data_IF_892976076269
#
_entry.id   IF_892976076269
#
_cell.length_a   1.000
_cell.length_b   1.000
_cell.length_c   1.000
_cell.angle_alpha   90.00
_cell.angle_beta   90.00
_cell.angle_gamma   90.00
#
_symmetry.space_group_name_H-M   'P 1'
#
loop_
_entity.id
_entity.type
_entity.pdbx_description
1 polymer ?
#
# COMPACT_ATOMS: atom_id res chain seq x y z
N UNK A 1 21.92 6.06 -26.06
CA UNK A 1 21.23 7.03 -27.05
C UNK A 1 20.87 5.81 -28.00
N UNK A 2 20.54 4.37 -27.82
CA UNK A 2 20.03 3.54 -28.40
C UNK A 2 18.27 3.84 -28.74
N UNK A 3 17.91 4.05 -27.54
CA UNK A 3 16.31 4.30 -27.48
C UNK A 3 15.78 5.42 -28.03
N UNK A 4 16.16 6.62 -28.60
CA UNK A 4 15.67 7.43 -29.21
C UNK A 4 15.90 7.09 -30.59
N UNK A 5 16.70 6.61 -31.27
CA UNK A 5 16.76 5.90 -32.34
C UNK A 5 15.50 4.46 -32.67
N UNK A 6 15.13 4.02 -31.64
CA UNK A 6 13.85 3.16 -31.95
C UNK A 6 12.53 3.96 -31.57
N UNK A 7 12.58 5.01 -31.57
CA UNK A 7 10.87 5.68 -31.26
C UNK A 7 10.82 5.55 -29.78
N UNK A 8 11.13 4.47 -28.76
CA UNK A 8 10.93 3.89 -27.66
C UNK A 8 11.36 5.22 -26.39
N UNK A 9 10.65 6.34 -26.58
CA UNK A 9 11.18 7.58 -25.61
C UNK A 9 10.39 6.99 -24.66
N UNK A 10 10.71 7.34 -22.99
CA UNK A 10 10.27 7.23 -21.62
C UNK A 10 9.00 8.78 -21.97
N UNK A 11 7.76 8.22 -21.74
CA UNK A 11 6.07 9.02 -21.51
C UNK A 11 6.17 9.65 -20.33
N UNK A 12 6.61 10.85 -20.10
CA UNK A 12 5.62 11.27 -18.64
C UNK A 12 4.40 11.27 -18.65
N UNK A 13 3.68 11.18 -16.80
CA UNK A 13 2.15 11.03 -17.26
C UNK A 13 2.38 11.63 -15.84
N UNK A 14 0.97 12.18 -15.61
CA UNK A 14 0.37 12.22 -14.32
C UNK A 14 -0.76 10.57 -14.10
N UNK A 15 -0.66 10.74 -12.94
CA UNK A 15 -1.24 9.31 -12.22
C UNK A 15 -2.52 9.71 -11.95
N UNK A 16 -3.66 9.06 -12.20
CA UNK A 16 -4.71 9.39 -11.62
C UNK A 16 -5.35 7.99 -11.08
N UNK A 17 -5.74 8.23 -9.73
CA UNK A 17 -6.18 6.71 -8.76
C UNK A 17 -7.66 6.24 -9.24
N UNK A 18 -8.42 7.66 -9.13
CA UNK A 18 -9.78 7.37 -9.08
C UNK A 18 -10.49 8.69 -9.61
N UNK A 19 -11.41 8.92 -10.82
CA UNK A 19 -12.18 10.05 -11.43
C UNK A 19 -13.47 9.87 -10.53
N UNK A 20 -13.95 11.00 -9.40
CA UNK A 20 -15.37 11.24 -9.43
C UNK A 20 -15.95 12.27 -10.44
N UNK A 21 -16.91 12.96 -9.28
CA UNK A 21 -17.43 13.50 -10.41
C UNK A 21 -17.15 15.03 -10.11
N UNK A 22 -16.25 15.51 -10.77
CA UNK A 22 -15.43 17.09 -10.73
C UNK A 22 -14.34 16.53 -9.70
N UNK A 23 -13.78 15.62 -9.74
CA UNK A 23 -12.69 15.60 -8.99
C UNK A 23 -11.87 14.95 -9.12
N UNK A 24 -10.51 14.66 -9.28
CA UNK A 24 -9.22 13.80 -9.37
C UNK A 24 -8.57 13.41 -8.17
N UNK A 25 -8.80 12.05 -8.04
CA UNK A 25 -7.38 11.72 -6.93
C UNK A 25 -5.73 11.33 -7.51
N UNK A 26 -5.08 12.39 -7.68
CA UNK A 26 -4.23 12.29 -7.75
C UNK A 26 -2.58 11.94 -7.29
N UNK A 27 -2.23 11.16 -8.01
CA UNK A 27 -1.31 10.13 -7.30
C UNK A 27 0.48 10.96 -7.48
N UNK A 28 0.31 12.14 -8.15
CA UNK A 28 1.11 12.39 -8.86
C UNK A 28 1.90 12.43 -10.00
N UNK A 29 3.08 11.97 -10.69
CA UNK A 29 3.89 11.69 -11.81
C UNK A 29 4.30 10.52 -12.25
N UNK A 30 4.55 9.96 -13.10
CA UNK A 30 5.03 8.96 -13.22
C UNK A 30 5.71 9.18 -14.77
N UNK A 31 6.62 7.92 -15.18
CA UNK A 31 7.08 7.37 -16.49
C UNK A 31 6.56 6.22 -16.75
N UNK A 32 6.12 6.35 -17.80
CA UNK A 32 5.76 4.91 -18.52
C UNK A 32 7.24 4.70 -20.10
N UNK A 33 7.27 3.64 -19.74
CA UNK A 33 8.76 3.42 -20.59
C UNK A 33 7.84 2.29 -22.23
N UNK A 34 7.88 2.78 -23.26
CA UNK A 34 6.82 2.09 -24.23
C UNK A 34 7.38 1.12 -24.82
N UNK A 35 6.50 -0.12 -24.28
CA UNK A 35 7.41 -1.32 -25.40
C UNK A 35 7.27 -1.55 -27.03
N UNK A 36 6.04 -0.49 -27.19
CA UNK A 36 5.67 -0.39 -28.85
C UNK A 36 6.44 0.86 -28.88
N UNK A 37 6.01 1.52 -30.40
CA UNK A 37 5.99 2.75 -30.96
C UNK A 37 5.37 4.01 -30.28
N UNK A 38 6.04 4.88 -29.55
CA UNK A 38 5.49 5.76 -28.73
C UNK A 38 4.29 6.82 -29.05
N UNK A 39 3.79 6.68 -30.30
CA UNK A 39 2.91 6.80 -31.25
C UNK A 39 1.46 6.15 -30.50
N UNK A 40 2.04 4.70 -30.76
CA UNK A 40 0.85 3.77 -30.43
C UNK A 40 0.41 3.96 -29.42
N UNK A 41 1.71 4.01 -27.59
CA UNK A 41 1.52 3.69 -26.79
C UNK A 41 0.78 5.48 -26.46
N UNK A 42 0.36 6.58 -26.81
CA UNK A 42 0.10 7.27 -26.53
C UNK A 42 -1.19 7.36 -26.94
N UNK A 43 -1.94 6.92 -27.66
CA UNK A 43 -3.04 6.39 -28.42
C UNK A 43 -3.57 5.69 -27.23
N UNK A 44 -2.91 4.50 -26.43
CA UNK A 44 -3.24 3.29 -26.00
C UNK A 44 -3.48 4.22 -24.13
N UNK A 45 -3.18 5.62 -23.77
CA UNK A 45 -3.03 6.07 -22.76
C UNK A 45 -4.13 6.95 -23.03
N UNK A 46 -4.42 7.85 -24.36
CA UNK A 46 -5.10 8.61 -24.26
C UNK A 46 -6.96 7.69 -24.47
N UNK A 47 -6.76 6.65 -24.87
CA UNK A 47 -7.72 5.85 -24.99
C UNK A 47 -8.15 4.92 -23.66
N UNK A 48 -7.19 5.23 -22.17
CA UNK A 48 -7.20 4.36 -21.13
C UNK A 48 -7.01 3.02 -21.42
N UNK A 49 -6.11 2.15 -22.51
CA UNK A 49 -6.08 1.13 -22.64
C UNK A 49 -4.92 0.38 -22.25
N UNK A 50 -3.76 1.29 -22.31
CA UNK A 50 -2.71 1.40 -21.68
C UNK A 50 -2.36 -0.21 -20.50
N UNK A 51 -1.44 -1.31 -20.96
CA UNK A 51 -0.84 -2.39 -19.65
C UNK A 51 0.29 -2.06 -19.63
N UNK A 52 0.69 -2.31 -18.44
CA UNK A 52 2.06 -1.94 -18.37
C UNK A 52 2.71 -1.69 -16.62
N UNK A 53 4.08 -1.42 -16.70
CA UNK A 53 4.51 -0.90 -15.42
C UNK A 53 5.02 0.39 -15.69
N UNK A 54 4.39 1.11 -14.65
CA UNK A 54 4.24 2.55 -14.18
C UNK A 54 5.28 2.67 -13.02
N UNK A 55 6.13 3.43 -13.45
CA UNK A 55 7.60 4.35 -12.42
C UNK A 55 6.81 5.43 -12.20
N UNK A 56 6.74 5.16 -10.42
CA UNK A 56 6.28 6.57 -10.06
C UNK A 56 7.61 7.33 -9.72
N UNK A 57 7.85 8.53 -10.31
CA UNK A 57 8.62 9.72 -9.61
C UNK A 57 9.20 9.88 -8.11
N UNK A 58 7.81 9.63 -7.56
CA UNK A 58 8.16 9.32 -6.25
C UNK A 58 8.50 8.21 -5.63
N UNK A 59 9.53 7.99 -4.92
CA UNK A 59 10.29 6.49 -4.41
C UNK A 59 10.79 5.58 -5.16
N UNK A 60 11.18 5.56 -6.42
CA UNK A 60 11.55 4.53 -7.39
C UNK A 60 10.77 3.12 -7.60
N UNK A 61 9.12 2.95 -6.76
CA UNK A 61 8.04 2.36 -6.98
C UNK A 61 7.49 1.77 -8.26
N UNK A 62 7.58 0.72 -8.72
CA UNK A 62 6.73 0.20 -9.87
C UNK A 62 5.44 -0.07 -9.76
N UNK A 63 4.65 0.21 -10.27
CA UNK A 63 3.39 -0.14 -10.34
C UNK A 63 2.29 -0.63 -11.61
N UNK A 64 1.81 -1.38 -11.61
CA UNK A 64 0.56 -1.75 -12.89
C UNK A 64 0.24 -0.96 -13.60
N UNK A 65 -0.20 -0.11 -14.09
CA UNK A 65 -1.32 0.25 -15.02
C UNK A 65 -2.62 -0.05 -14.62
N UNK A 66 -3.23 -1.41 -14.09
CA UNK A 66 -4.77 -1.38 -13.90
C UNK A 66 -4.93 -1.34 -12.44
N UNK A 67 -4.03 -0.67 -11.65
CA UNK A 67 -4.26 -0.04 -10.29
C UNK A 67 -4.98 1.80 -10.61
N UNK A 68 -4.99 2.04 -11.67
CA UNK A 68 -5.37 3.53 -12.14
C UNK A 68 -6.23 3.87 -12.85
N UNK A 69 -7.12 4.57 -12.71
CA UNK A 69 -8.26 4.90 -13.65
C UNK A 69 -7.45 5.73 -14.64
N UNK A 70 -6.58 6.59 -14.57
CA UNK A 70 -6.05 7.22 -15.63
C UNK A 70 -4.57 7.49 -15.84
N UNK A 71 -3.73 7.29 -17.02
CA UNK A 71 -2.67 7.55 -16.93
C UNK A 71 -2.50 8.91 -18.06
N UNK A 72 -2.17 10.22 -17.56
CA UNK A 72 -2.57 11.03 -18.29
C UNK A 72 -1.12 11.88 -19.20
N UNK A 73 -0.94 11.87 -20.23
CA UNK A 73 0.38 12.25 -20.75
C UNK A 73 0.79 13.90 -20.24
N UNK A 74 2.12 14.35 -19.65
CA UNK A 74 2.20 15.56 -18.87
C UNK A 74 1.85 16.45 -19.41
N UNK A 75 1.71 16.65 -20.83
CA UNK A 75 1.30 18.11 -21.81
C UNK A 75 -0.23 17.50 -22.15
N UNK A 76 -0.91 16.75 -21.95
CA UNK A 76 -2.45 16.57 -21.89
C UNK A 76 -3.35 16.98 -20.51
N UNK A 77 -2.63 17.48 -19.05
CA UNK A 77 -3.29 18.02 -18.08
C UNK A 77 -2.35 19.12 -17.33
N UNK A 78 -2.64 19.89 -17.09
CA UNK A 78 -1.84 21.76 -16.65
C UNK A 78 -2.55 21.36 -15.24
N UNK A 79 -1.87 21.69 -13.79
CA UNK A 79 -2.55 22.14 -12.81
C UNK A 79 -2.13 23.66 -12.70
N UNK A 80 -3.12 24.29 -12.12
CA UNK A 80 -3.38 26.11 -12.50
C UNK A 80 -2.49 26.67 -10.95
N UNK A 81 -2.60 27.76 -10.71
CA UNK A 81 -2.25 28.58 -9.39
C UNK A 81 -2.66 28.09 -8.80
N UNK A 82 -4.16 27.46 -8.47
CA UNK A 82 -4.80 27.09 -7.28
C UNK A 82 -5.09 25.67 -7.13
N UNK A 83 -4.21 24.73 -8.02
CA UNK A 83 -3.88 23.18 -7.57
C UNK A 83 -5.69 22.76 -8.31
N UNK A 84 -6.00 23.14 -9.61
CA UNK A 84 -7.25 22.51 -10.11
C UNK A 84 -6.30 22.05 -11.41
N UNK A 85 -6.97 20.99 -11.52
CA UNK A 85 -6.66 20.05 -13.04
C UNK A 85 -7.47 20.77 -13.99
N UNK A 86 -7.00 21.21 -15.17
CA UNK A 86 -7.48 21.61 -16.64
C UNK A 86 -7.29 19.96 -17.34
N UNK A 87 -8.17 19.27 -17.55
CA UNK A 87 -8.15 18.11 -18.66
C UNK A 87 -9.50 17.72 -19.16
N UNK A 88 -9.84 17.54 -20.51
CA UNK A 88 -10.50 17.41 -21.45
C UNK A 88 -11.09 18.16 -21.39
N UNK A 89 -11.11 19.68 -21.48
CA UNK A 89 -11.53 20.95 -21.53
C UNK A 89 -12.40 21.63 -20.84
N UNK A 90 -12.32 20.84 -19.47
CA UNK A 90 -12.33 21.51 -17.99
C UNK A 90 -11.89 21.25 -16.68
N UNK A 91 -12.38 22.01 -15.94
CA UNK A 91 -11.44 22.33 -14.36
C UNK A 91 -11.98 20.80 -13.60
N UNK A 92 -11.13 20.61 -12.52
CA UNK A 92 -11.15 19.07 -12.11
C UNK A 92 -10.52 20.13 -10.44
N UNK A 93 -11.62 19.91 -9.33
CA UNK A 93 -10.51 19.50 -7.77
C UNK A 93 -9.41 18.72 -8.36
N UNK A 94 -8.68 18.39 -7.23
CA UNK A 94 -7.18 17.98 -6.69
C UNK A 94 -7.64 17.43 -5.62
N UNK A 95 -7.85 15.85 -5.41
CA UNK A 95 -7.26 15.38 -3.92
C UNK A 95 -5.74 14.66 -4.21
N UNK A 96 -4.66 14.96 -3.08
CA UNK A 96 -3.61 14.23 -3.51
C UNK A 96 -3.99 12.55 -2.54
N UNK A 97 -3.29 11.77 -3.21
CA UNK A 97 -2.77 10.68 -2.65
C UNK A 97 -1.78 10.06 -2.06
N UNK A 98 -2.17 9.74 -0.59
CA UNK A 98 -0.99 9.52 -0.14
C UNK A 98 -0.74 7.97 -0.94
N UNK A 99 0.90 7.92 -0.63
CA UNK A 99 1.34 6.91 -1.03
C UNK A 99 1.20 5.24 -0.51
N UNK A 100 0.61 5.45 0.58
CA UNK A 100 -0.03 4.11 1.24
C UNK A 100 -1.31 4.08 0.70
N UNK A 101 -1.74 4.76 -0.15
CA UNK A 101 -2.99 4.51 -0.95
C UNK A 101 -3.14 3.52 -2.80
N UNK A 102 -1.54 4.33 -2.56
CA UNK A 102 -1.71 3.58 -4.66
C UNK A 102 -1.69 2.36 -4.50
N UNK A 103 -1.55 1.33 -3.60
CA UNK A 103 -1.71 -0.29 -3.87
C UNK A 103 -3.43 -0.54 -3.37
N UNK A 104 -4.41 0.20 -3.20
CA UNK A 104 -5.43 0.62 -2.46
C UNK A 104 -6.47 0.01 -3.56
N UNK A 105 -7.29 -1.26 -3.81
CA UNK A 105 -7.92 -1.41 -4.94
C UNK A 105 -10.01 -1.37 -4.62
N UNK A 106 -9.80 -0.65 -3.62
CA UNK A 106 -11.21 -0.15 -2.89
C UNK A 106 -11.23 1.84 -3.40
N UNK A 107 -12.35 2.26 -3.19
CA UNK A 107 -12.87 2.88 -3.66
C UNK A 107 -12.28 4.45 -2.03
N UNK A 108 -11.54 5.21 -3.23
CA UNK A 108 -11.15 6.77 -1.95
C UNK A 108 -11.99 7.37 -2.28
N UNK A 109 -11.94 8.27 -0.68
CA UNK A 109 -12.62 9.35 -0.06
C UNK A 109 -11.95 10.57 -0.21
N UNK A 110 -12.11 11.71 -0.51
CA UNK A 110 -11.39 12.89 -0.41
C UNK A 110 -11.96 13.81 1.01
N UNK A 111 -11.05 13.61 1.69
CA UNK A 111 -11.35 14.43 3.47
C UNK A 111 -10.34 15.76 3.14
N UNK A 112 -10.82 17.29 3.57
CA UNK A 112 -10.17 18.35 3.58
C UNK A 112 -9.96 18.43 4.78
N UNK A 113 -8.15 18.34 4.69
CA UNK A 113 -7.04 18.81 5.87
C UNK A 113 -6.66 19.98 5.93
N UNK A 114 -6.84 20.77 7.17
CA UNK A 114 -6.41 21.98 6.82
C UNK A 114 -4.65 21.68 7.63
N UNK A 115 -3.43 22.54 6.58
CA UNK A 115 -2.63 22.16 6.70
C UNK A 115 -1.09 23.97 6.64
N UNK A 116 -0.74 24.23 7.48
CA UNK A 116 -0.52 25.69 7.20
C UNK A 116 -1.06 26.91 6.62
N UNK A 117 -2.84 26.60 7.44
CA UNK A 117 -3.67 27.77 6.91
C UNK A 117 -3.84 27.53 5.54
N UNK A 118 -3.50 26.12 4.97
CA UNK A 118 -3.91 26.20 3.38
C UNK A 118 -5.22 24.96 3.82
N UNK A 119 -6.35 25.13 2.89
CA UNK A 119 -7.08 23.44 3.00
C UNK A 119 -6.70 22.79 1.95
N UNK A 120 -6.33 21.11 2.28
CA UNK A 120 -6.32 20.37 1.20
C UNK A 120 -6.94 19.11 0.74
N UNK A 121 -7.63 18.99 -0.25
CA UNK A 121 -7.80 17.63 -0.19
C UNK A 121 -7.28 16.24 -0.26
N UNK A 122 -6.94 15.40 0.39
CA UNK A 122 -6.51 14.28 0.63
C UNK A 122 -7.24 13.36 0.86
N UNK A 123 -6.74 12.37 -0.40
CA UNK A 123 -7.65 10.87 -0.48
C UNK A 123 -7.21 9.61 0.70
N UNK A 124 -8.02 9.24 1.27
CA UNK A 124 -8.14 8.20 2.34
C UNK A 124 -9.03 7.00 2.15
N UNK A 125 -8.59 5.65 2.30
CA UNK A 125 -9.36 4.79 2.37
C UNK A 125 -10.53 4.74 2.28
N UNK A 126 -11.64 4.30 2.03
CA UNK A 126 -12.91 4.00 2.01
C UNK A 126 -13.01 2.73 2.81
N UNK A 127 -13.28 2.91 4.01
CA UNK A 127 -13.50 1.66 5.14
C UNK A 127 -14.34 1.62 5.66
N UNK A 128 -15.59 2.67 5.29
CA UNK A 128 -17.05 2.20 5.56
C UNK A 128 -17.54 0.96 5.75
N UNK A 129 -17.74 0.36 4.20
CA UNK A 129 -18.33 -0.86 4.00
C UNK A 129 -17.42 -1.97 5.75
N UNK A 130 -16.33 -2.04 5.32
CA UNK A 130 -15.37 -2.71 6.31
C UNK A 130 -15.74 -2.56 7.93
N UNK A 131 -15.92 -1.24 8.47
CA UNK A 131 -16.14 -0.92 9.65
C UNK A 131 -17.85 -1.34 9.76
N UNK A 132 -18.93 -1.20 8.92
CA UNK A 132 -20.51 -2.08 9.12
C UNK A 132 -20.51 -3.11 9.16
N UNK A 133 -19.86 -4.09 8.28
CA UNK A 133 -19.76 -5.27 8.30
C UNK A 133 -19.30 -5.79 9.62
N UNK A 134 -17.89 -5.18 10.55
CA UNK A 134 -17.47 -5.42 11.59
C UNK A 134 -18.40 -5.28 12.73
N UNK A 135 -18.95 -4.15 12.74
CA UNK A 135 -19.67 -3.57 13.71
C UNK A 135 -21.40 -4.42 13.29
N UNK A 136 -22.01 -5.07 12.57
CA UNK A 136 -22.61 -6.18 12.70
C UNK A 136 -22.18 -7.65 12.76
N UNK A 137 -21.35 -8.01 12.49
CA UNK A 137 -20.42 -9.49 13.55
C UNK A 137 -20.09 -9.09 14.86
N UNK A 138 -20.13 -8.34 15.10
CA UNK A 138 -19.86 -7.95 17.30
C UNK A 138 -21.10 -8.28 17.02
N UNK A 139 -21.64 -9.80 17.35
CA UNK A 139 -22.60 -10.20 18.64
C UNK A 139 -21.35 -10.57 19.85
N UNK A 140 -21.08 -9.73 20.82
CA UNK A 140 -19.92 -9.48 21.63
C UNK A 140 -19.52 -11.40 22.04
N UNK A 141 -19.09 -12.09 21.58
CA UNK A 141 -18.45 -13.42 21.82
C UNK A 141 -18.20 -13.28 23.38
N UNK A 142 -18.82 -13.84 24.37
CA UNK A 142 -18.49 -13.78 25.94
C UNK A 142 -16.88 -14.71 25.67
N UNK A 143 -16.50 -13.09 26.16
CA UNK A 143 -14.95 -13.89 27.03
C UNK A 143 -14.82 -14.95 27.59
N UNK A 144 -15.48 -16.00 27.96
CA UNK A 144 -15.12 -16.74 29.04
C UNK A 144 -13.83 -16.96 29.41
N UNK A 145 -13.34 -16.36 30.28
CA UNK A 145 -11.75 -16.55 30.99
C UNK A 145 -12.26 -18.21 31.92
N UNK A 146 -12.01 -19.05 30.83
CA UNK A 146 -12.11 -20.69 31.77
C UNK A 146 -11.47 -20.27 32.76
N UNK A 147 -11.34 -20.94 34.09
CA UNK A 147 -10.19 -21.18 35.20
C UNK A 147 -8.90 -22.29 34.74
N UNK A 148 -7.83 -21.84 35.22
CA UNK A 148 -6.57 -22.46 34.57
C UNK A 148 -6.81 -23.92 35.06
N UNK A 149 -7.47 -24.60 34.57
CA UNK A 149 -7.23 -26.43 35.30
C UNK A 149 -7.33 -27.01 33.94
N UNK A 150 -6.07 -26.81 33.17
CA UNK A 150 -5.77 -27.61 32.44
C UNK A 150 -4.13 -27.25 31.96
N UNK A 151 -3.35 -27.72 32.89
CA UNK A 151 -1.64 -27.64 31.92
C UNK A 151 -1.74 -28.29 30.88
N UNK A 152 -1.51 -27.52 30.16
CA UNK A 152 -1.24 -28.16 28.85
C UNK A 152 -0.02 -28.89 29.03
N UNK A 153 0.30 -30.16 27.56
CA UNK A 153 1.12 -31.30 27.87
C UNK A 153 2.51 -31.09 27.44
N UNK A 154 2.64 -29.25 27.12
CA UNK A 154 3.66 -28.60 26.74
C UNK A 154 4.16 -27.64 27.57
N UNK A 155 3.81 -27.58 28.56
CA UNK A 155 3.98 -26.35 30.09
C UNK A 155 5.38 -27.03 30.58
N UNK A 156 6.39 -26.81 30.59
CA UNK A 156 7.24 -27.37 31.53
C UNK A 156 7.20 -27.02 32.53
N UNK A 157 7.27 -27.69 33.80
CA UNK A 157 6.78 -27.87 35.01
C UNK A 157 7.87 -26.70 35.77
N UNK A 158 7.47 -25.54 36.53
CA UNK A 158 7.53 -24.83 36.80
C UNK A 158 8.41 -25.51 37.98
N UNK A 159 10.06 -25.10 37.98
CA UNK A 159 11.40 -26.24 39.25
C UNK A 159 10.85 -25.27 40.12
N UNK A 160 10.24 -25.73 41.26
CA UNK A 160 10.46 -25.60 42.54
C UNK A 160 9.02 -25.72 43.81
N UNK A 161 8.78 -27.27 43.77
CA UNK A 161 8.27 -27.69 45.13
C UNK A 161 9.18 -29.09 45.35
N UNK A 162 9.55 -29.46 46.63
CA UNK A 162 10.12 -29.80 47.23
C UNK A 162 9.17 -31.11 47.61
N UNK A 163 8.91 -32.47 47.27
CA UNK A 163 8.34 -33.64 48.35
C UNK A 163 8.68 -34.91 47.60
N UNK A 164 9.35 -35.75 48.57
CA UNK A 164 10.21 -36.77 48.69
C UNK A 164 9.31 -37.83 48.15
N UNK A 165 10.49 -39.04 47.07
CA UNK A 165 9.96 -40.05 47.76
C UNK A 165 11.25 -40.87 46.16
N UNK A 166 12.10 -41.59 46.94
CA UNK A 166 12.52 -42.78 45.94
C UNK A 166 12.76 -43.02 44.65
N UNK A 167 14.06 -43.16 44.49
CA UNK A 167 14.90 -44.38 43.83
C UNK A 167 15.06 -44.69 42.32
N UNK A 168 15.97 -44.17 41.46
CA UNK A 168 16.98 -44.97 40.62
C UNK A 168 17.68 -44.26 40.36
N UNK A 169 19.21 -44.34 40.63
CA UNK A 169 20.52 -43.75 40.21
C UNK A 169 20.56 -43.94 38.89
N UNK A 170 20.83 -43.06 38.05
CA UNK A 170 21.14 -43.11 36.59
C UNK A 170 22.55 -41.71 36.55
N UNK A 171 23.83 -42.52 36.49
CA UNK A 171 24.73 -41.59 36.22
C UNK A 171 24.80 -40.57 34.86
N UNK A 172 25.17 -39.42 35.27
CA UNK A 172 24.82 -38.19 33.97
C UNK A 172 26.13 -38.94 33.15
N UNK A 173 26.39 -38.95 31.29
CA UNK A 173 27.80 -39.06 30.87
C UNK A 173 28.16 -37.25 30.60
N UNK A 174 29.41 -37.55 30.47
CA UNK A 174 30.37 -36.38 30.76
C UNK A 174 30.50 -35.90 29.70
N UNK A 175 30.36 -34.49 29.29
CA UNK A 175 31.23 -33.32 28.25
C UNK A 175 30.34 -33.08 27.49
N UNK A 176 30.13 -31.73 27.29
CA UNK A 176 31.04 -30.69 26.17
C UNK A 176 31.17 -29.49 26.65
N UNK A 177 32.39 -28.99 26.90
CA UNK A 177 32.54 -27.34 27.62
C UNK A 177 32.36 -26.67 26.14
N UNK A 178 30.81 -25.47 26.43
CA UNK A 178 31.21 -24.17 25.74
C UNK A 178 32.30 -23.62 25.68
N UNK A 179 33.18 -23.29 25.13
CA UNK A 179 33.89 -21.73 25.85
C UNK A 179 33.23 -20.83 24.96
N UNK A 180 33.07 -19.57 25.64
CA UNK A 180 33.17 -18.46 25.09
C UNK A 180 34.15 -18.05 24.89
N UNK A 181 34.13 -16.95 23.72
CA UNK A 181 35.06 -16.10 22.86
C UNK A 181 34.46 -14.94 23.68
N UNK A 182 34.93 -14.21 24.59
CA UNK A 182 35.08 -12.78 24.60
C UNK A 182 36.16 -11.96 23.94
N UNK A 183 35.99 -10.92 23.82
CA UNK A 183 37.12 -10.25 23.18
C UNK A 183 38.78 -10.00 23.35
#
# INVERSE_FOLDING_TARGET
MLKWLTGKQPIPVWVIKQIDDGLLHLCGQAIVEPQKKRSVVLTELHERRYQGAVNMASGGLVLNARLFAALVPLDALELDVQAQAHWQGRAWQVSQVPQRCWTFDGPLIAQRQRQDNQELLISTEDVAGIRRQVKASLDPGVVTFGSPTNEHPLIAPRDGEHTDSSGRARKPPKGREWRGDDD
#
